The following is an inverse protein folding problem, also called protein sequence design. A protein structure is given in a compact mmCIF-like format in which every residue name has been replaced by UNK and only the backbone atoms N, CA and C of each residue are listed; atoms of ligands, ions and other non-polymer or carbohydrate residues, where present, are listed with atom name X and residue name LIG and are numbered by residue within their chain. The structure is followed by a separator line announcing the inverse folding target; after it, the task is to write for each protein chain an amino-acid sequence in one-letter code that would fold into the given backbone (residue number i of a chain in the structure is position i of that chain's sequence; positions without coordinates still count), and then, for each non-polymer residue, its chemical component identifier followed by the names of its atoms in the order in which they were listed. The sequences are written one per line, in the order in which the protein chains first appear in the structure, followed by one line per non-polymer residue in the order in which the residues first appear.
data_IF_363575237984
#
_entry.id   IF_363575237984
#
_cell.length_a   1.000
_cell.length_b   1.000
_cell.length_c   1.000
_cell.angle_alpha   90.00
_cell.angle_beta   90.00
_cell.angle_gamma   90.00
#
_symmetry.space_group_name_H-M   'P 1'
#
loop_
_entity.id
_entity.type
_entity.pdbx_description
1 polymer ?
#
# COMPACT_ATOMS: atom_id res chain seq x y z
N UNK A 1 -18.70 15.58 3.50
CA UNK A 1 -18.35 15.23 2.21
C UNK A 1 -16.83 14.74 2.01
N UNK A 2 -16.99 12.80 1.44
CA UNK A 2 -15.89 11.97 1.58
C UNK A 2 -15.71 11.35 -0.03
N UNK A 3 -15.82 11.92 -1.10
CA UNK A 3 -15.72 10.89 -2.34
C UNK A 3 -15.17 11.77 -3.77
N UNK A 4 -15.15 12.76 -3.45
CA UNK A 4 -13.81 13.24 -4.11
C UNK A 4 -12.66 13.62 -4.52
N UNK A 5 -11.64 12.47 -4.31
CA UNK A 5 -10.38 11.91 -4.02
C UNK A 5 -10.16 10.71 -4.83
N UNK A 6 -11.49 9.92 -4.84
CA UNK A 6 -11.16 8.50 -5.37
C UNK A 6 -10.74 8.27 -6.21
N UNK A 7 -11.09 9.84 -7.12
CA UNK A 7 -10.63 9.08 -9.01
C UNK A 7 -9.71 9.23 -9.67
N UNK A 8 -8.81 10.04 -8.95
CA UNK A 8 -7.19 10.09 -9.64
C UNK A 8 -6.37 9.24 -8.91
N UNK A 9 -6.51 8.23 -7.80
CA UNK A 9 -5.32 7.85 -7.54
C UNK A 9 -5.67 6.27 -8.15
N UNK A 10 -6.45 5.45 -8.48
CA UNK A 10 -6.84 4.09 -9.13
C UNK A 10 -6.09 4.60 -10.69
N UNK A 11 -5.96 5.97 -11.06
CA UNK A 11 -5.52 6.04 -12.59
C UNK A 11 -4.04 6.35 -12.69
N UNK A 12 -4.02 6.86 -11.74
CA UNK A 12 -1.99 6.87 -11.44
C UNK A 12 -1.54 6.20 -10.31
N UNK A 13 -1.59 5.04 -10.00
CA UNK A 13 -1.36 3.62 -9.68
C UNK A 13 -1.32 2.83 -10.65
N UNK A 14 0.07 1.90 -11.19
CA UNK A 14 0.13 0.82 -11.76
C UNK A 14 -0.60 -0.37 -10.86
N UNK A 15 -1.47 -0.62 -9.77
CA UNK A 15 -1.82 -1.45 -9.20
C UNK A 15 -3.42 -1.30 -8.85
N UNK A 16 -4.31 -2.12 -8.68
CA UNK A 16 -5.53 -1.56 -7.78
C UNK A 16 -5.37 -1.44 -6.41
N UNK A 17 -6.00 -0.64 -6.25
CA UNK A 17 -6.14 0.19 -4.86
C UNK A 17 -7.86 0.20 -4.64
N UNK A 18 -8.29 0.38 -3.10
CA UNK A 18 -9.44 0.73 -2.91
C UNK A 18 -9.15 1.76 -1.91
N UNK A 19 -9.94 2.64 -2.21
CA UNK A 19 -10.21 3.86 -0.72
C UNK A 19 -11.52 4.16 -0.53
N UNK A 20 -11.19 3.77 0.88
CA UNK A 20 -12.30 4.90 1.61
C UNK A 20 -11.49 5.77 2.33
N UNK A 21 -12.54 6.54 2.98
CA UNK A 21 -12.63 7.90 3.72
C UNK A 21 -11.26 7.86 4.22
N UNK A 22 -10.63 7.47 5.47
CA UNK A 22 -9.38 7.30 5.54
C UNK A 22 -8.17 6.29 5.67
N UNK A 23 -8.56 5.38 5.30
CA UNK A 23 -7.70 4.14 4.97
C UNK A 23 -7.83 3.74 2.90
N UNK A 24 -6.20 3.72 2.77
CA UNK A 24 -6.08 3.47 1.59
C UNK A 24 -5.37 1.36 1.45
N UNK A 25 -6.09 0.90 0.33
CA UNK A 25 -5.64 -0.43 0.42
C UNK A 25 -5.06 -0.68 -0.62
N UNK A 26 -3.79 -1.24 -0.68
CA UNK A 26 -3.30 -1.40 -1.85
C UNK A 26 -2.60 -2.91 -1.87
N UNK A 27 -2.88 -3.50 -2.95
CA UNK A 27 -2.09 -5.03 -3.46
C UNK A 27 -1.87 -5.27 -4.73
N UNK A 28 -0.84 -6.31 -4.68
CA UNK A 28 -0.10 -7.00 -5.92
C UNK A 28 0.30 -8.08 -5.71
N UNK A 29 -0.14 -8.93 -6.94
CA UNK A 29 0.58 -10.54 -6.68
C UNK A 29 2.20 -10.16 -6.88
N UNK A 30 2.61 -10.81 -5.70
CA UNK A 30 4.47 -10.67 -6.31
C UNK A 30 4.62 -12.46 -6.39
N UNK A 31 5.18 -12.44 -7.80
CA UNK A 31 5.77 -13.73 -8.17
C UNK A 31 7.35 -13.61 -8.64
N UNK A 32 7.62 -12.37 -8.51
CA UNK A 32 9.35 -12.07 -8.55
C UNK A 32 10.27 -10.65 -8.29
N UNK A 33 11.29 -11.03 -7.54
CA UNK A 33 11.50 -9.62 -6.87
C UNK A 33 11.36 -8.52 -7.36
N UNK A 34 11.27 -8.37 -8.80
CA UNK A 34 10.88 -6.97 -9.46
C UNK A 34 9.40 -6.25 -9.22
N UNK A 35 8.90 -7.44 -8.68
CA UNK A 35 7.57 -7.13 -8.09
C UNK A 35 7.21 -6.41 -6.96
N UNK A 36 8.00 -6.51 -5.92
CA UNK A 36 8.49 -6.39 -4.81
C UNK A 36 8.81 -4.91 -5.20
N UNK A 37 9.95 -4.21 -5.71
CA UNK A 37 10.24 -3.30 -6.51
C UNK A 37 9.32 -2.09 -6.83
N UNK A 38 8.50 -2.82 -7.74
CA UNK A 38 7.27 -2.39 -8.30
C UNK A 38 6.43 -1.79 -6.84
N UNK A 39 6.03 -2.71 -6.44
CA UNK A 39 4.90 -2.40 -4.84
C UNK A 39 5.94 -1.38 -4.07
N UNK A 40 6.84 -1.24 -3.67
CA UNK A 40 7.70 0.19 -3.01
C UNK A 40 7.65 1.43 -4.15
N UNK A 41 7.94 1.28 -5.51
CA UNK A 41 7.31 2.57 -6.53
C UNK A 41 6.17 3.12 -6.10
N UNK A 42 5.19 2.29 -6.12
CA UNK A 42 4.08 2.84 -6.43
C UNK A 42 3.68 3.26 -4.42
N UNK A 43 4.21 2.68 -3.40
CA UNK A 43 4.11 3.56 -2.49
C UNK A 43 4.69 4.73 -1.73
N UNK A 44 6.05 4.66 -2.72
CA UNK A 44 6.61 6.20 -2.90
C UNK A 44 5.74 6.84 -3.79
N UNK A 45 5.20 6.84 -5.13
CA UNK A 45 4.03 7.71 -5.94
C UNK A 45 2.76 7.96 -4.16
N UNK A 46 1.98 7.37 -3.78
CA UNK A 46 1.48 7.72 -2.54
C UNK A 46 1.51 8.28 -1.84
N UNK A 47 2.99 8.16 -1.29
CA UNK A 47 3.37 9.35 -0.43
C UNK A 47 3.77 10.69 -0.79
N UNK A 48 4.37 10.31 -2.35
CA UNK A 48 4.30 12.34 -3.28
C UNK A 48 2.52 12.44 -3.14
N UNK A 49 1.75 12.06 -2.94
CA UNK A 49 0.29 12.29 -2.72
C UNK A 49 0.32 13.25 -1.43
N UNK A 50 -0.38 14.67 -1.60
CA UNK A 50 -0.69 15.06 -0.24
C UNK A 50 -1.17 14.69 0.74
N UNK A 51 -2.37 13.30 0.52
CA UNK A 51 -2.74 12.26 1.45
C UNK A 51 -1.82 12.08 2.68
N UNK A 52 -2.42 13.06 3.51
CA UNK A 52 -1.27 12.81 5.06
C UNK A 52 -1.53 11.07 5.58
N UNK A 53 -0.26 10.09 4.73
CA UNK A 53 -0.65 9.12 5.14
C UNK A 53 -0.15 8.80 6.87
N UNK A 54 -0.68 8.40 7.38
CA UNK A 54 -0.17 8.01 8.97
C UNK A 54 0.60 6.48 8.69
N UNK A 55 1.95 6.46 8.69
CA UNK A 55 2.60 5.14 8.55
C UNK A 55 2.74 4.76 9.70
N UNK A 56 2.75 5.42 10.82
CA UNK A 56 2.62 4.95 12.01
C UNK A 56 1.54 3.46 12.18
N UNK A 57 0.65 3.81 11.57
CA UNK A 57 -0.79 2.89 11.30
C UNK A 57 -0.82 2.04 9.90
N UNK A 58 -0.03 2.63 9.33
CA UNK A 58 0.04 1.05 8.46
C UNK A 58 0.97 0.13 8.23
N UNK A 59 0.15 -1.27 7.92
CA UNK A 59 0.69 -2.31 7.81
C UNK A 59 0.89 -2.91 6.56
N UNK A 60 1.56 -3.66 6.18
CA UNK A 60 1.33 -4.37 5.05
C UNK A 60 1.48 -6.12 5.65
N UNK A 61 0.15 -6.61 4.47
CA UNK A 61 0.05 -7.91 5.04
C UNK A 61 0.49 -9.14 3.52
N UNK A 62 0.27 -10.04 3.78
CA UNK A 62 1.43 -11.28 2.73
C UNK A 62 -0.01 -11.92 3.14
N UNK A 63 -0.50 -12.50 1.59
CA UNK A 63 -1.79 -13.76 1.42
C UNK A 63 -0.99 -14.70 0.18
N UNK A 64 -0.31 -15.67 1.19
CA UNK A 64 0.33 -16.76 0.09
C UNK A 64 0.99 -17.55 0.64
N UNK A 65 1.60 -19.13 0.16
CA UNK A 65 2.87 -19.64 0.61
C UNK A 65 4.21 -19.18 0.59
N UNK A 66 4.66 -19.09 1.90
CA UNK A 66 6.40 -18.93 1.99
C UNK A 66 7.09 -17.21 1.15
N UNK A 67 6.54 -16.72 1.18
CA UNK A 67 7.29 -15.77 0.19
C UNK A 67 8.62 -14.57 1.36
N UNK A 68 9.70 -14.05 0.75
CA UNK A 68 10.62 -13.69 1.56
C UNK A 68 9.99 -12.63 2.27
N UNK A 69 10.38 -12.23 3.06
CA UNK A 69 9.98 -11.31 4.42
C UNK A 69 10.67 -9.97 3.89
N UNK A 70 10.34 -9.41 3.01
CA UNK A 70 10.80 -8.05 2.27
C UNK A 70 10.25 -6.68 2.97
N UNK A 71 10.85 -6.04 3.41
CA UNK A 71 10.41 -4.79 4.47
C UNK A 71 9.73 -4.01 3.52
N UNK A 72 9.03 -3.26 3.54
CA UNK A 72 8.46 -2.13 2.56
C UNK A 72 8.53 -1.14 3.59
N UNK A 73 9.01 0.42 2.64
CA UNK A 73 9.12 1.49 3.70
C UNK A 73 8.05 2.67 3.24
N UNK A 74 7.25 3.29 4.29
CA UNK A 74 6.69 4.13 4.00
C UNK A 74 7.14 5.65 4.42
N UNK A 75 7.03 6.60 3.67
CA UNK A 75 7.77 7.94 4.43
C UNK A 75 8.89 7.74 5.20
N UNK A 76 9.68 6.75 4.95
CA UNK A 76 11.06 6.21 5.73
C UNK A 76 10.95 5.61 6.88
N UNK A 77 9.69 5.20 6.81
CA UNK A 77 9.26 4.39 8.15
C UNK A 77 8.97 2.81 7.57
N UNK A 78 9.48 2.08 7.85
CA UNK A 78 9.36 0.63 7.74
C UNK A 78 8.02 0.02 7.97
N UNK A 79 7.29 -0.29 7.10
CA UNK A 79 5.79 -0.64 7.64
C UNK A 79 5.88 -2.34 8.45
N UNK A 80 5.10 -2.37 8.77
CA UNK A 80 5.33 -3.31 10.10
C UNK A 80 4.06 -4.45 9.36
N UNK A 81 4.92 -5.70 9.06
CA UNK A 81 4.62 -7.00 8.78
C UNK A 81 3.72 -7.78 9.66
N UNK A 82 2.04 -7.61 8.86
CA UNK A 82 1.02 -8.34 9.43
C UNK A 82 0.67 -9.50 9.08
N UNK A 83 0.04 -11.03 9.79
CA UNK A 83 -0.74 -11.79 9.47
C UNK A 83 -2.12 -12.04 8.89
N UNK A 84 -2.27 -10.57 10.13
CA UNK A 84 -4.35 -10.80 10.29
C UNK A 84 -4.21 -8.44 9.98
N UNK A 85 -4.76 -8.38 9.35
CA UNK A 85 -5.23 -6.80 9.91
C UNK A 85 -6.76 -7.06 10.01
N UNK A 86 -7.23 -5.87 10.91
CA UNK A 86 -9.36 -5.93 10.60
C UNK A 86 -9.33 -5.38 9.06
N UNK A 87 -10.22 -6.23 8.36
CA UNK A 87 -11.17 -5.69 7.50
C UNK A 87 -12.18 -4.46 8.11
N UNK A 88 -12.12 -3.72 7.71
CA UNK A 88 -13.49 -1.89 8.36
C UNK A 88 -14.59 -2.62 8.70
#
# INVERSE_FOLDING_TARGET
MFLLFVDDLPSRLNLPCLLYADDVKLWRVTRKPEDHHALQLDLDKLLHWEFAVNSSKCAHMRLGRETLDIPYQLNNVSLRSTATERDL
#
